data_IF_903119851910
#
_entry.id   IF_903119851910
#
_cell.length_a   1.000
_cell.length_b   1.000
_cell.length_c   1.000
_cell.angle_alpha   90.00
_cell.angle_beta   90.00
_cell.angle_gamma   90.00
#
_symmetry.space_group_name_H-M   'P 1'
#
loop_
_entity.id
_entity.type
_entity.pdbx_description
1 polymer ?
#
# COMPACT_ATOMS: atom_id res chain seq x y z
N UNK A 1 -9.08 -5.99 -26.83
CA UNK A 1 -9.65 -5.51 -25.23
C UNK A 1 -8.69 -4.35 -24.95
N UNK A 2 -9.16 -3.53 -24.57
CA UNK A 2 -9.03 -2.55 -24.22
C UNK A 2 -8.82 -1.97 -22.21
N UNK A 3 -8.15 -1.16 -22.25
CA UNK A 3 -8.08 -0.15 -21.06
C UNK A 3 -7.97 1.22 -20.84
N UNK A 4 -8.32 1.82 -19.95
CA UNK A 4 -7.70 3.23 -20.04
C UNK A 4 -6.77 3.71 -19.43
N UNK A 5 -5.68 4.82 -19.79
CA UNK A 5 -4.40 4.95 -19.02
C UNK A 5 -4.90 5.51 -17.49
N UNK A 6 -5.72 5.56 -17.22
CA UNK A 6 -6.34 5.90 -15.97
C UNK A 6 -6.45 4.55 -14.62
N UNK A 7 -7.13 3.86 -15.81
CA UNK A 7 -7.81 2.46 -15.16
C UNK A 7 -5.87 1.42 -14.95
N UNK A 8 -5.43 1.38 -16.05
CA UNK A 8 -4.01 1.20 -16.15
C UNK A 8 -3.40 1.44 -14.80
N UNK A 9 -2.82 2.88 -14.57
CA UNK A 9 -2.34 3.27 -13.70
C UNK A 9 -2.92 3.41 -12.12
N UNK A 10 -4.48 2.83 -11.81
CA UNK A 10 -5.01 2.76 -10.90
C UNK A 10 -4.78 1.24 -10.89
N UNK A 11 -5.13 0.52 -11.43
CA UNK A 11 -4.39 -1.27 -11.13
C UNK A 11 -2.56 -1.16 -10.42
N UNK A 12 -1.83 -0.68 -11.74
CA UNK A 12 -0.77 -0.60 -11.47
C UNK A 12 -0.06 -0.05 -9.79
N UNK A 13 -1.19 1.20 -9.82
CA UNK A 13 -0.99 1.63 -7.97
C UNK A 13 -1.56 0.72 -6.66
N UNK A 14 -2.63 -0.27 -7.35
CA UNK A 14 -3.35 -0.94 -5.92
C UNK A 14 -3.16 -2.09 -6.14
N UNK A 15 -2.78 -3.32 -7.65
CA UNK A 15 -2.59 -4.31 -7.36
C UNK A 15 -0.85 -4.75 -7.67
N UNK A 16 -0.07 -3.61 -8.47
CA UNK A 16 1.02 -3.69 -8.53
C UNK A 16 1.75 -3.55 -7.25
N UNK A 17 1.88 -2.34 -6.89
CA UNK A 17 2.73 -1.58 -5.59
C UNK A 17 2.02 -2.38 -4.52
N UNK A 18 0.24 -1.92 -4.27
CA UNK A 18 0.29 -2.51 -3.03
C UNK A 18 -0.08 -3.62 -2.56
N UNK A 19 -0.70 -4.53 -3.24
CA UNK A 19 -1.07 -5.62 -3.35
C UNK A 19 0.60 -6.83 -3.38
N UNK A 20 1.40 -6.45 -4.16
CA UNK A 20 2.71 -7.13 -3.47
C UNK A 20 3.27 -6.61 -2.69
N UNK A 21 3.19 -5.70 -2.26
CA UNK A 21 3.34 -5.08 -0.89
C UNK A 21 2.84 -5.68 -0.03
N UNK A 22 1.52 -5.97 0.01
CA UNK A 22 0.89 -6.41 1.12
C UNK A 22 1.18 -8.04 1.27
N UNK A 23 1.46 -8.76 0.10
CA UNK A 23 1.81 -10.29 0.44
C UNK A 23 3.62 -10.92 0.60
N UNK A 24 3.78 -9.37 0.63
CA UNK A 24 5.70 -9.37 1.09
C UNK A 24 5.63 -9.69 2.85
N UNK A 25 4.38 -9.17 3.63
CA UNK A 25 4.26 -8.96 4.85
C UNK A 25 4.16 -10.39 5.34
N UNK A 26 3.75 -11.32 4.64
CA UNK A 26 4.24 -13.23 4.81
C UNK A 26 5.47 -13.15 5.28
N UNK A 27 6.23 -12.92 4.37
CA UNK A 27 7.27 -13.23 4.28
C UNK A 27 8.25 -12.71 5.73
N UNK A 28 8.65 -10.95 5.55
CA UNK A 28 8.79 -10.56 6.60
C UNK A 28 8.17 -10.48 8.00
N UNK A 29 6.92 -10.67 8.33
CA UNK A 29 6.71 -10.53 9.70
C UNK A 29 7.23 -12.16 10.03
N UNK A 30 6.88 -13.30 9.27
CA UNK A 30 7.40 -14.54 9.82
C UNK A 30 8.83 -15.01 10.07
N UNK A 31 9.54 -13.92 9.31
CA UNK A 31 11.23 -13.80 9.62
C UNK A 31 11.14 -12.89 10.39
N UNK A 32 10.67 -11.70 10.75
CA UNK A 32 11.25 -10.49 11.73
C UNK A 32 10.42 -11.56 13.25
N UNK A 33 9.46 -11.98 13.40
CA UNK A 33 9.08 -12.73 14.80
C UNK A 33 9.92 -14.30 14.97
N UNK A 34 10.79 -14.74 14.09
CA UNK A 34 11.61 -15.84 14.56
C UNK A 34 12.63 -15.48 15.34
N UNK A 35 13.53 -13.95 15.02
CA UNK A 35 14.46 -13.32 15.39
C UNK A 35 14.07 -12.95 16.40
N UNK A 36 12.66 -12.32 17.16
CA UNK A 36 12.39 -11.81 18.49
C UNK A 36 11.46 -12.78 19.02
N UNK A 37 11.38 -14.44 18.65
CA UNK A 37 11.12 -15.06 19.83
C UNK A 37 11.32 -15.37 20.60
N UNK A 38 11.19 -15.34 22.05
CA UNK A 38 11.72 -15.63 22.95
C UNK A 38 12.58 -16.86 23.48
N UNK A 39 13.70 -17.29 24.11
CA UNK A 39 14.57 -18.56 24.32
C UNK A 39 15.66 -18.55 23.10
N UNK A 40 14.79 -18.67 21.68
CA UNK A 40 16.67 -18.91 21.05
C UNK A 40 15.70 -18.23 19.75
N UNK A 41 16.39 -17.06 19.82
CA UNK A 41 16.06 -16.72 18.61
C UNK A 41 17.25 -16.42 17.38
N UNK A 42 16.27 -16.69 16.00
CA UNK A 42 17.19 -16.66 15.08
C UNK A 42 18.41 -15.93 15.12
N UNK A 43 19.42 -16.04 14.19
CA UNK A 43 20.66 -15.05 14.13
C UNK A 43 21.16 -15.52 12.17
N UNK A 44 20.58 -14.04 11.82
CA UNK A 44 21.05 -14.73 10.44
C UNK A 44 22.26 -15.06 10.15
N UNK A 45 22.73 -15.69 9.25
CA UNK A 45 23.79 -15.96 8.27
C UNK A 45 24.05 -14.35 7.72
N UNK A 46 25.17 -13.84 7.47
CA UNK A 46 25.71 -13.02 6.40
C UNK A 46 24.81 -13.15 5.44
N UNK A 47 24.63 -14.44 4.63
CA UNK A 47 23.67 -14.67 3.01
C UNK A 47 22.42 -14.11 3.78
N UNK A 48 22.27 -14.65 4.96
CA UNK A 48 20.36 -14.41 5.17
C UNK A 48 19.88 -12.81 5.47
N UNK A 49 21.12 -12.28 6.41
CA UNK A 49 21.05 -11.06 6.66
C UNK A 49 20.66 -10.17 5.05
N UNK A 50 22.09 -10.33 4.14
CA UNK A 50 21.55 -9.67 2.88
C UNK A 50 20.48 -9.90 2.17
N UNK A 51 19.90 -11.02 2.19
CA UNK A 51 18.81 -11.46 1.18
C UNK A 51 17.06 -10.88 2.29
N UNK A 52 17.34 -10.59 3.21
CA UNK A 52 15.94 -9.87 4.18
C UNK A 52 16.36 -8.23 4.01
N UNK A 53 17.37 -8.11 4.19
CA UNK A 53 17.66 -6.58 3.50
C UNK A 53 17.44 -6.57 2.09
N UNK A 54 17.63 -7.48 1.06
CA UNK A 54 16.94 -7.03 -0.24
C UNK A 54 15.45 -7.54 -0.31
N UNK A 55 15.21 -8.12 0.82
CA UNK A 55 13.48 -8.19 0.97
C UNK A 55 12.37 -7.15 1.33
N UNK A 56 13.64 -6.57 2.55
CA UNK A 56 12.52 -5.06 3.32
C UNK A 56 13.17 -3.66 2.57
N UNK A 57 14.27 -3.92 1.91
CA UNK A 57 14.38 -3.13 0.73
C UNK A 57 13.32 -2.77 -0.20
N UNK A 58 12.68 -4.12 -1.07
CA UNK A 58 12.02 -4.06 -2.01
C UNK A 58 10.75 -3.78 -1.31
N UNK A 59 9.91 -4.12 -0.09
CA UNK A 59 8.97 -3.55 0.60
C UNK A 59 8.82 -2.02 0.59
N UNK A 60 10.05 -1.29 1.16
CA UNK A 60 9.73 -0.19 1.19
C UNK A 60 10.07 0.57 0.07
N UNK A 61 10.85 0.13 -1.21
CA UNK A 61 9.92 0.87 -2.20
C UNK A 61 8.82 0.46 -2.88
N UNK A 62 8.28 -0.53 -2.59
CA UNK A 62 6.63 -0.74 -3.15
C UNK A 62 5.97 -0.50 -2.51
N UNK A 63 5.95 0.36 -0.72
CA UNK A 63 5.22 1.10 -0.11
C UNK A 63 5.56 2.49 0.11
N UNK A 64 6.64 2.98 -1.00
CA UNK A 64 6.37 4.20 -1.42
C UNK A 64 6.20 4.36 -2.47
N UNK A 65 6.29 3.26 -3.57
CA UNK A 65 5.39 3.84 -4.59
C UNK A 65 4.07 3.55 -4.69
N UNK A 66 3.41 2.50 -3.94
CA UNK A 66 2.03 2.67 -3.30
C UNK A 66 1.12 3.62 -2.91
N UNK A 67 2.24 4.68 -1.80
CA UNK A 67 1.76 6.10 -1.31
C UNK A 67 1.66 7.12 -1.98
N UNK A 68 3.16 7.02 -2.91
CA UNK A 68 3.14 8.30 -3.28
C UNK A 68 2.59 7.96 -4.84
N UNK A 69 2.22 7.07 -5.59
CA UNK A 69 1.37 7.03 -6.92
C UNK A 69 -0.28 6.76 -6.42
N UNK A 70 -0.82 6.58 -5.43
CA UNK A 70 -1.84 7.13 -4.87
C UNK A 70 -2.56 8.66 -4.59
N UNK A 71 -1.06 8.72 -3.84
CA UNK A 71 -1.47 10.64 -3.43
C UNK A 71 -1.13 11.33 -4.92
N UNK A 72 -1.08 11.26 -5.44
CA UNK A 72 -0.19 12.53 -7.01
C UNK A 72 -0.99 11.93 -8.15
N UNK A 73 -0.68 10.81 -8.14
CA UNK A 73 -1.74 10.22 -9.56
C UNK A 73 -2.74 9.88 -9.85
N UNK A 74 -3.18 9.54 -8.42
CA UNK A 74 -4.67 8.69 -8.57
C UNK A 74 -5.80 9.64 -7.70
N UNK A 75 -5.27 9.74 -6.44
CA UNK A 75 -5.85 11.17 -6.01
C UNK A 75 -6.40 12.16 -6.54
N UNK A 76 -5.74 13.13 -7.62
CA UNK A 76 -5.92 14.24 -8.00
C UNK A 76 -7.61 13.77 -9.17
N UNK A 77 -7.42 13.05 -10.13
CA UNK A 77 -8.69 12.21 -10.51
C UNK A 77 -9.71 11.78 -9.61
N UNK A 78 -9.61 10.84 -8.73
CA UNK A 78 -10.66 10.98 -8.08
C UNK A 78 -11.63 12.08 -7.54
N UNK A 79 -10.95 13.03 -7.19
CA UNK A 79 -11.25 14.09 -6.64
C UNK A 79 -11.50 15.04 -7.52
N UNK A 80 -11.43 14.75 -8.91
CA UNK A 80 -11.78 16.00 -10.09
C UNK A 80 -13.29 16.22 -9.59
N UNK A 81 -13.58 17.73 -10.28
CA UNK A 81 -14.26 18.46 -10.28
C UNK A 81 -15.39 18.68 -11.23
N UNK A 82 -16.59 18.05 -10.96
CA UNK A 82 -17.60 17.83 -12.64
C UNK A 82 -17.99 19.38 -12.53
N UNK A 83 -17.93 19.72 -14.11
CA UNK A 83 -18.66 20.91 -14.71
C UNK A 83 -20.48 21.53 -14.14
N UNK A 84 -20.19 22.89 -13.84
CA UNK A 84 -21.99 22.79 -13.13
C UNK A 84 -22.60 22.57 -14.30
N UNK A 85 -23.99 21.76 -13.34
CA UNK A 85 -25.21 20.91 -14.37
C UNK A 85 -25.01 20.34 -14.76
N UNK A 86 -23.88 19.28 -14.44
CA UNK A 86 -23.08 17.64 -15.03
C UNK A 86 -24.17 16.92 -14.27
N UNK A 87 -25.32 16.08 -14.97
CA UNK A 87 -25.86 15.26 -13.73
C UNK A 87 -25.08 14.00 -13.47
N UNK A 88 -24.50 13.22 -14.85
CA UNK A 88 -23.73 12.06 -14.85
C UNK A 88 -22.50 12.09 -14.30
N UNK A 89 -22.27 11.73 -13.19
CA UNK A 89 -21.14 11.66 -11.99
C UNK A 89 -20.65 10.48 -12.31
N UNK A 90 -20.54 9.46 -13.17
CA UNK A 90 -19.72 8.31 -13.48
C UNK A 90 -18.03 8.41 -13.59
N UNK A 91 -17.56 9.57 -14.04
CA UNK A 91 -16.55 10.07 -14.36
C UNK A 91 -15.54 10.94 -13.53
N UNK A 92 -16.51 11.58 -11.90
CA UNK A 92 -16.06 11.83 -10.93
C UNK A 92 -16.42 11.63 -9.51
N UNK A 93 -15.41 10.36 -9.19
CA UNK A 93 -15.70 9.38 -8.16
C UNK A 93 -15.99 9.77 -6.87
N UNK A 94 -15.42 10.90 -6.54
CA UNK A 94 -15.88 11.64 -5.32
C UNK A 94 -16.93 11.95 -5.36
N UNK A 95 -17.25 12.79 -6.23
CA UNK A 95 -19.00 12.89 -6.26
C UNK A 95 -19.87 12.21 -6.45
N UNK A 96 -19.91 10.99 -7.28
CA UNK A 96 -20.40 9.76 -7.35
C UNK A 96 -20.31 9.31 -5.75
N UNK A 97 -19.69 9.06 -5.11
CA UNK A 97 -19.57 8.54 -4.28
C UNK A 97 -20.51 9.32 -2.73
N UNK A 98 -20.70 10.68 -2.94
CA UNK A 98 -21.43 11.19 -2.16
C UNK A 98 -22.66 11.86 -2.32
N UNK A 99 -23.16 11.66 -4.20
CA UNK A 99 -24.41 11.88 -4.59
C UNK A 99 -25.50 10.60 -3.90
N UNK A 100 -24.91 10.25 -3.07
CA UNK A 100 -26.08 8.78 -2.65
C UNK A 100 -25.22 8.34 -0.96
N UNK A 101 -26.37 8.46 -0.25
CA UNK A 101 -26.00 8.01 1.20
C UNK A 101 -25.77 6.52 1.60
N UNK A 102 -25.79 5.32 0.56
CA UNK A 102 -25.32 4.37 0.87
C UNK A 102 -24.40 4.37 0.36
N UNK A 103 -23.33 5.15 -0.24
CA UNK A 103 -21.66 5.16 -0.73
C UNK A 103 -21.42 6.19 -0.33
N UNK A 104 -21.79 7.05 0.25
CA UNK A 104 -21.10 8.46 1.01
C UNK A 104 -20.04 8.19 2.43
N UNK A 105 -20.06 6.93 2.80
CA UNK A 105 -19.45 6.64 3.77
C UNK A 105 -18.17 6.08 2.97
N UNK A 106 -17.82 5.63 2.20
CA UNK A 106 -16.57 5.48 1.48
C UNK A 106 -16.07 6.46 1.36
N UNK A 107 -16.24 7.34 1.05
CA UNK A 107 -15.42 8.70 0.97
C UNK A 107 -15.09 9.37 2.63
N UNK A 108 -16.35 9.55 3.29
CA UNK A 108 -15.89 10.76 4.39
C UNK A 108 -15.32 10.06 5.61
N UNK A 109 -15.22 8.35 5.36
CA UNK A 109 -14.19 7.46 6.61
C UNK A 109 -13.43 7.07 5.68
N UNK A 110 -13.27 6.29 5.00
CA UNK A 110 -12.90 5.48 3.50
C UNK A 110 -11.72 6.28 3.11
N UNK A 111 -11.61 7.62 2.46
CA UNK A 111 -10.38 8.07 2.13
C UNK A 111 -9.91 8.90 2.79
N UNK A 112 -10.43 9.42 4.35
CA UNK A 112 -9.77 10.29 5.11
C UNK A 112 -8.96 9.17 5.89
N UNK A 113 -9.49 7.80 6.31
CA UNK A 113 -8.33 6.78 6.80
C UNK A 113 -7.38 6.77 5.79
N UNK A 114 -7.73 6.32 4.42
CA UNK A 114 -6.68 6.28 3.50
C UNK A 114 -5.27 7.83 3.53
N UNK A 115 -5.72 8.58 3.78
CA UNK A 115 -5.08 9.71 3.40
C UNK A 115 -4.15 9.85 4.55
N UNK A 116 -4.11 9.56 5.79
CA UNK A 116 -3.44 9.38 6.95
C UNK A 116 -2.76 8.16 7.06
N UNK A 117 -3.56 7.39 7.38
CA UNK A 117 -3.04 5.89 8.03
C UNK A 117 -2.10 5.27 6.83
N UNK A 118 -2.41 5.23 5.91
CA UNK A 118 -1.74 4.83 3.94
C UNK A 118 0.23 4.98 4.82
N UNK A 119 -0.03 6.48 5.05
CA UNK A 119 2.06 6.91 4.95
C UNK A 119 2.60 6.18 6.30
N UNK A 120 1.68 5.63 6.76
CA UNK A 120 2.44 4.61 8.44
C UNK A 120 3.09 3.66 7.91
N UNK A 121 2.20 2.88 6.74
CA UNK A 121 3.34 2.17 6.17
C UNK A 121 4.23 2.20 5.73
N UNK A 122 4.69 2.75 5.09
CA UNK A 122 6.14 3.07 3.96
C UNK A 122 7.08 3.72 5.05
N UNK A 123 6.35 4.84 6.26
CA UNK A 123 7.54 5.20 7.24
C UNK A 123 7.87 3.96 8.45
N UNK A 124 6.98 3.23 8.38
CA UNK A 124 7.23 1.74 9.59
C UNK A 124 8.17 0.83 8.54
N UNK A 125 8.27 0.79 7.61
CA UNK A 125 8.77 -0.25 7.12
C UNK A 125 10.24 0.24 6.40
N UNK A 126 10.07 1.44 6.37
CA UNK A 126 11.44 2.15 6.21
C UNK A 126 12.46 2.09 7.61
N UNK A 127 11.97 2.59 8.75
CA UNK A 127 12.11 2.42 10.18
C UNK A 127 12.85 0.69 9.81
N UNK A 128 11.91 0.03 10.19
CA UNK A 128 12.33 -1.66 10.10
C UNK A 128 13.60 -2.18 9.14
N UNK A 129 13.56 -1.37 7.84
CA UNK A 129 14.57 -1.90 7.06
C UNK A 129 16.34 -1.25 7.31
N UNK A 130 15.87 0.50 7.97
CA UNK A 130 17.51 0.98 8.36
C UNK A 130 17.64 0.08 9.78
N UNK A 131 17.02 -0.10 10.71
CA UNK A 131 17.53 -0.86 12.07
C UNK A 131 17.81 -2.03 11.53
N UNK A 132 16.98 -2.93 11.22
CA UNK A 132 17.26 -3.98 10.52
C UNK A 132 19.23 -4.05 9.87
N UNK A 133 19.40 -3.21 8.71
CA UNK A 133 20.30 -3.00 8.75
C UNK A 133 21.62 -2.18 9.21
N UNK A 134 21.30 -1.48 9.78
CA UNK A 134 22.24 -0.67 10.78
C UNK A 134 22.77 -2.00 12.04
N UNK A 135 21.50 -2.35 12.68
CA UNK A 135 22.33 -3.24 14.10
C UNK A 135 22.94 -4.31 13.17
N UNK A 136 22.00 -5.21 12.17
CA UNK A 136 22.88 -6.33 11.59
C UNK A 136 22.64 -7.57 11.97
N UNK A 137 23.98 -8.18 12.51
CA UNK A 137 23.61 -9.31 13.57
C UNK A 137 24.11 -9.01 14.83
N UNK A 138 24.26 -7.91 15.43
CA UNK A 138 23.90 -7.31 16.77
C UNK A 138 22.66 -7.24 17.00
N UNK A 139 21.98 -6.77 16.63
CA UNK A 139 20.22 -7.22 16.96
C UNK A 139 19.90 -8.01 18.01
N UNK A 140 20.79 -9.45 17.62
CA UNK A 140 20.14 -10.30 18.32
C UNK A 140 20.18 -10.19 20.44
N UNK A 141 21.13 -9.35 20.57
CA UNK A 141 21.30 -8.71 21.85
C UNK A 141 20.86 -7.58 22.02
N UNK A 142 20.03 -7.02 21.44
CA UNK A 142 18.89 -6.00 21.55
C UNK A 142 17.51 -6.32 21.57
N UNK A 143 17.00 -7.39 22.98
CA UNK A 143 15.89 -7.70 22.72
C UNK A 143 15.11 -6.77 22.58
N UNK A 144 15.04 -5.13 23.18
CA UNK A 144 13.73 -3.87 22.79
C UNK A 144 13.91 -3.86 21.43
N UNK A 145 14.83 -3.99 20.82
CA UNK A 145 15.27 -3.04 19.28
C UNK A 145 14.14 -4.30 18.55
N UNK A 146 14.06 -5.48 19.13
CA UNK A 146 13.55 -6.86 17.89
C UNK A 146 12.43 -6.59 17.58
N UNK A 147 11.83 -6.63 19.40
CA UNK A 147 10.33 -6.39 19.41
C UNK A 147 9.52 -4.87 18.86
N UNK A 148 10.80 -3.92 19.40
CA UNK A 148 10.24 -2.79 18.17
C UNK A 148 10.16 -2.87 16.58
N UNK A 149 11.05 -3.33 16.05
CA UNK A 149 11.01 -3.88 14.85
C UNK A 149 9.97 -4.40 13.91
N UNK A 150 9.86 -5.27 14.98
CA UNK A 150 8.64 -6.69 15.20
C UNK A 150 7.05 -5.74 14.96
N UNK A 151 6.58 -4.45 16.18
CA UNK A 151 5.65 -4.22 16.27
C UNK A 151 5.80 -3.22 15.17
N UNK A 152 6.57 -2.00 14.63
CA UNK A 152 6.27 -1.69 13.72
C UNK A 152 6.03 -2.11 12.48
N UNK A 153 6.50 -3.03 12.21
CA UNK A 153 6.16 -4.09 10.78
C UNK A 153 4.75 -4.72 10.75
N UNK A 154 3.85 -4.73 11.94
CA UNK A 154 2.28 -5.14 12.38
C UNK A 154 1.74 -4.04 12.53
N UNK A 155 2.36 -2.59 12.94
CA UNK A 155 1.40 -1.82 12.65
C UNK A 155 1.21 -1.45 10.91
N UNK A 156 2.52 -1.39 10.01
CA UNK A 156 2.45 -1.26 8.74
C UNK A 156 1.47 -2.31 8.15
N UNK A 157 1.38 -3.60 8.34
CA UNK A 157 1.05 -4.46 8.06
C UNK A 157 -0.69 -4.04 7.97
N UNK A 158 -0.70 -3.78 9.56
CA UNK A 158 -2.09 -3.33 9.88
C UNK A 158 -2.87 -1.90 8.89
N UNK A 159 -1.58 -1.27 8.96
CA UNK A 159 -2.57 0.12 8.03
C UNK A 159 -2.53 -0.15 6.41
N UNK A 160 -1.70 -0.60 6.11
CA UNK A 160 -1.45 -1.68 4.71
C UNK A 160 -2.91 -2.08 4.32
N UNK A 161 -3.36 -3.41 5.20
CA UNK A 161 -4.23 -4.07 5.42
C UNK A 161 -6.04 -2.58 5.29
N UNK A 162 -5.55 -2.35 6.36
CA UNK A 162 -7.33 -1.34 6.08
C UNK A 162 -7.14 -0.24 5.15
N UNK A 163 -6.06 0.40 4.28
CA UNK A 163 -5.94 1.11 3.85
C UNK A 163 -6.23 0.54 2.07
N UNK A 164 -5.33 -0.89 1.96
CA UNK A 164 -6.07 -1.70 0.87
C UNK A 164 -7.84 -1.97 0.42
N UNK A 165 -7.79 -2.59 1.69
CA UNK A 165 -9.65 -2.57 1.63
C UNK A 165 -10.37 -1.42 1.53
N UNK A 166 -9.84 -0.56 1.93
CA UNK A 166 -10.86 1.06 1.59
C UNK A 166 -10.74 1.13 0.09
N UNK A 167 -9.25 0.87 -0.30
CA UNK A 167 -9.33 1.40 -1.39
C UNK A 167 -9.63 0.29 -2.67
N UNK A 168 -9.77 -0.91 -2.19
CA UNK A 168 -10.65 -1.60 -3.38
C UNK A 168 -11.93 -1.56 -2.99
N UNK A 169 -12.83 -0.99 -2.24
CA UNK A 169 -14.21 -0.78 -1.74
C UNK A 169 -14.21 0.74 -2.98
N UNK A 170 -13.49 1.66 -2.48
CA UNK A 170 -13.59 2.63 -3.20
C UNK A 170 -13.28 2.35 -4.84
N UNK A 171 -12.68 1.80 -5.25
CA UNK A 171 -12.49 1.64 -6.39
C UNK A 171 -13.88 0.72 -6.51
N UNK A 172 -14.50 -0.01 -6.48
CA UNK A 172 -15.58 -1.18 -6.91
C UNK A 172 -16.89 0.08 -7.22
N UNK A 173 -17.09 0.74 -6.26
CA UNK A 173 -17.81 1.42 -6.09
C UNK A 173 -17.87 3.04 -6.82
N UNK A 174 -17.20 3.16 -7.65
CA UNK A 174 -16.15 4.90 -7.57
C UNK A 174 -14.86 4.86 -8.46
N UNK A 175 -14.87 3.88 -9.85
CA UNK A 175 -13.68 3.40 -10.37
C UNK A 175 -13.10 4.99 -10.57
N UNK A 176 -11.62 5.04 -11.19
CA UNK A 176 -11.13 5.91 -11.41
C UNK A 176 -10.70 5.92 -13.45
N UNK A 177 -11.73 6.66 -13.75
CA UNK A 177 -11.61 6.08 -15.21
C UNK A 177 -11.16 7.52 -16.29
N UNK A 178 -10.77 7.24 -17.61
CA UNK A 178 -10.55 7.62 -18.66
C UNK A 178 -8.80 8.02 -18.95
N UNK A 179 -9.28 9.18 -20.07
CA UNK A 179 -7.52 9.40 -20.38
C UNK A 179 -7.58 8.63 -21.64
N UNK A 180 -6.29 8.33 -22.29
CA UNK A 180 -6.51 7.57 -23.87
C UNK A 180 -6.57 6.29 -23.34
N UNK A 181 -7.50 5.63 -24.56
CA UNK A 181 -7.44 3.98 -24.50
C UNK A 181 -6.16 3.38 -24.95
N UNK A 182 -5.69 2.10 -24.63
CA UNK A 182 -4.51 1.71 -24.78
C UNK A 182 -5.12 -0.08 -25.17
N UNK A 183 -4.70 -0.22 -26.34
CA UNK A 183 -5.19 -1.42 -26.87
C UNK A 183 -4.10 -2.57 -26.35
N UNK A 184 -5.17 -3.62 -25.30
CA UNK A 184 -3.63 -4.58 -25.25
C UNK A 184 -3.91 -5.67 -26.01
N UNK A 185 -5.01 -5.84 -26.75
CA UNK A 185 -4.84 -7.01 -27.75
C UNK A 185 -6.21 -6.06 -29.01
N UNK A 186 -5.63 -6.69 -30.21
CA UNK A 186 -6.48 -6.67 -31.21
C UNK A 186 -6.85 -7.82 -31.88
N UNK A 187 -8.09 -8.11 -31.67
CA UNK A 187 -8.69 -9.10 -31.95
C UNK A 187 -8.68 -9.71 -33.17
N UNK A 188 -8.09 -11.02 -33.44
CA UNK A 188 -8.11 -11.91 -34.75
C UNK A 188 -9.45 -12.08 -35.42
#
# INVERSE_FOLDING_TARGET
MEISLRDLLTVLHGMGFGALFMLAFSGALAELYRMSAPGAPSVPSPREHRLLMLYLSAMVILAWASVLSGAYVVYPWYRAIPPAGLTDLANYPQRLLLASPNTSGWHSLGMEWKEHVAWLAPISMTMVAYVFGKYGPSLVKLPQIRHAVLVFAIVAFAATAVAGAFGAFLNKYAPVRGGPAIHLMTGE
#
